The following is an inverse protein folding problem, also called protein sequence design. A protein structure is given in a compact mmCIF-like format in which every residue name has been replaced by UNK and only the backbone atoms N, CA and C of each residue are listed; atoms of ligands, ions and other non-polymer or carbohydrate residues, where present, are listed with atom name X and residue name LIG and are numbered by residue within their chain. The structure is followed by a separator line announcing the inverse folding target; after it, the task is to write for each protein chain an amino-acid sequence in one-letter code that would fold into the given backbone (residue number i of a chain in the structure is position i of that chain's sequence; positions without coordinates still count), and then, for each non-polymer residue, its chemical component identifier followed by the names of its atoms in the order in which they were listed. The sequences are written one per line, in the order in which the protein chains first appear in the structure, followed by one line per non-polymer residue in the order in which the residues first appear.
data_IF_931004509122
#
_entry.id   IF_931004509122
#
_cell.length_a   1.000
_cell.length_b   1.000
_cell.length_c   1.000
_cell.angle_alpha   90.00
_cell.angle_beta   90.00
_cell.angle_gamma   90.00
#
_symmetry.space_group_name_H-M   'P 1'
#
loop_
_entity.id
_entity.type
_entity.pdbx_description
1 polymer ?
#
# COMPACT_ATOMS: atom_id res chain seq x y z
N UNK A 1 -25.68 23.24 10.47
CA UNK A 1 -24.37 22.43 10.41
C UNK A 1 -24.55 22.34 8.78
N UNK A 2 -23.23 23.17 8.25
CA UNK A 2 -22.97 23.48 7.25
C UNK A 2 -22.03 22.02 6.18
N UNK A 3 -22.46 21.75 5.12
CA UNK A 3 -21.79 20.95 4.31
C UNK A 3 -21.28 21.72 3.24
N UNK A 4 -19.84 21.15 3.27
CA UNK A 4 -18.87 21.68 2.07
C UNK A 4 -19.13 21.25 1.08
N UNK A 5 -19.22 21.72 -0.28
CA UNK A 5 -18.79 21.82 -1.69
C UNK A 5 -18.09 20.47 -1.73
N UNK A 6 -18.50 19.77 -3.29
CA UNK A 6 -17.45 19.08 -4.16
C UNK A 6 -17.66 18.91 -5.66
N UNK A 7 -17.82 20.61 -6.25
CA UNK A 7 -17.40 20.11 -7.80
C UNK A 7 -16.50 19.69 -8.41
N UNK A 8 -16.76 18.26 -9.56
CA UNK A 8 -15.70 18.26 -10.18
C UNK A 8 -15.47 18.66 -11.50
N UNK A 9 -13.78 18.90 -11.25
CA UNK A 9 -13.19 19.32 -12.66
C UNK A 9 -12.68 17.70 -12.86
N UNK A 10 -13.40 17.79 -14.20
CA UNK A 10 -12.61 17.15 -15.62
C UNK A 10 -12.37 17.50 -16.77
N UNK A 11 -11.01 17.45 -17.24
CA UNK A 11 -10.47 17.86 -17.77
C UNK A 11 -10.19 17.04 -19.50
N UNK A 12 -11.49 17.47 -19.71
CA UNK A 12 -11.26 17.13 -21.28
C UNK A 12 -10.45 17.88 -22.45
N UNK A 13 -9.41 17.25 -22.88
CA UNK A 13 -8.74 16.82 -24.69
C UNK A 13 -8.29 18.25 -25.54
N UNK A 14 -7.41 18.15 -25.49
CA UNK A 14 -6.73 19.54 -26.54
C UNK A 14 -5.68 18.19 -26.86
N UNK A 15 -6.08 17.82 -28.06
CA UNK A 15 -5.28 16.82 -29.11
C UNK A 15 -5.54 17.19 -30.42
N UNK A 16 -4.80 18.13 -31.25
CA UNK A 16 -5.06 18.27 -32.71
C UNK A 16 -3.45 18.89 -32.97
N UNK A 17 -2.68 17.58 -33.52
CA UNK A 17 -2.42 17.07 -34.58
C UNK A 17 -1.36 18.55 -35.67
N UNK A 18 -0.44 17.93 -35.38
CA UNK A 18 0.37 19.01 -36.27
C UNK A 18 0.74 18.14 -37.37
N UNK A 19 0.35 18.70 -38.50
CA UNK A 19 -0.09 18.23 -39.69
C UNK A 19 1.69 18.43 -40.58
N UNK A 20 2.11 17.09 -40.88
CA UNK A 20 2.80 16.88 -42.28
C UNK A 20 3.55 18.22 -43.03
N UNK A 21 4.74 18.39 -43.51
CA UNK A 21 5.45 19.37 -44.17
C UNK A 21 7.14 18.22 -44.82
N UNK A 22 6.72 17.36 -44.97
CA UNK A 22 7.98 16.84 -45.63
C UNK A 22 8.48 17.40 -47.15
N UNK A 23 9.58 18.05 -47.36
CA UNK A 23 10.05 18.24 -48.71
C UNK A 23 11.28 17.89 -48.94
N UNK A 24 11.26 16.92 -49.78
CA UNK A 24 12.41 15.94 -50.84
C UNK A 24 13.87 17.25 -50.93
N UNK A 25 14.72 16.71 -50.45
CA UNK A 25 15.86 16.31 -51.38
C UNK A 25 16.08 16.52 -52.67
N UNK A 26 17.16 17.27 -53.17
CA UNK A 26 17.62 17.81 -53.70
C UNK A 26 19.29 17.16 -54.00
N UNK A 27 19.30 16.29 -54.37
CA UNK A 27 21.38 16.22 -54.05
C UNK A 27 21.98 17.01 -55.11
N UNK A 28 22.89 17.48 -54.94
CA UNK A 28 23.94 18.06 -55.68
C UNK A 28 25.32 17.62 -55.28
N UNK A 29 25.49 16.68 -56.18
CA UNK A 29 27.02 15.90 -55.74
C UNK A 29 28.00 16.89 -55.62
N UNK A 30 28.97 16.84 -54.98
CA UNK A 30 30.01 18.00 -54.90
C UNK A 30 31.18 18.13 -56.03
N UNK A 31 31.10 18.77 -57.05
CA UNK A 31 32.24 18.86 -57.90
C UNK A 31 33.36 19.71 -57.08
N UNK A 32 34.15 18.41 -56.11
CA UNK A 32 35.34 18.82 -55.99
C UNK A 32 36.43 19.12 -56.60
N UNK A 33 36.75 20.25 -56.66
CA UNK A 33 37.42 21.48 -57.15
C UNK A 33 38.51 22.00 -56.08
N UNK A 34 39.25 20.86 -56.16
CA UNK A 34 40.50 20.93 -54.53
C UNK A 34 41.56 21.26 -56.11
N UNK A 35 41.37 21.80 -57.10
CA UNK A 35 42.83 22.11 -57.46
C UNK A 35 44.09 22.70 -57.10
N UNK A 36 44.94 21.46 -56.62
CA UNK A 36 46.03 22.14 -55.74
C UNK A 36 46.82 21.70 -57.34
N UNK A 37 47.89 22.91 -57.85
CA UNK A 37 48.57 23.16 -58.98
C UNK A 37 49.95 22.36 -58.36
N UNK A 38 50.09 21.06 -59.15
CA UNK A 38 51.22 20.35 -58.93
C UNK A 38 53.07 21.35 -59.19
N UNK A 39 53.75 21.49 -58.56
CA UNK A 39 55.04 21.63 -58.67
C UNK A 39 55.86 20.59 -58.26
N UNK A 40 56.77 20.29 -59.19
CA UNK A 40 57.10 19.10 -58.80
C UNK A 40 57.80 18.47 -58.04
N UNK A 41 58.86 17.07 -57.59
CA UNK A 41 58.75 16.29 -56.56
C UNK A 41 60.33 16.93 -55.87
N UNK A 42 60.59 16.50 -54.70
CA UNK A 42 61.95 17.00 -54.03
C UNK A 42 62.05 16.62 -52.40
N UNK A 43 62.16 15.19 -51.99
CA UNK A 43 62.48 14.87 -50.78
C UNK A 43 61.33 14.01 -50.07
N UNK A 44 61.15 12.55 -49.88
CA UNK A 44 60.77 11.90 -49.27
C UNK A 44 60.45 12.78 -48.12
N UNK A 45 59.62 13.34 -47.80
CA UNK A 45 58.73 13.38 -46.46
C UNK A 45 57.77 12.41 -46.06
N UNK A 46 58.08 11.54 -44.74
CA UNK A 46 57.53 10.59 -44.82
C UNK A 46 56.00 10.99 -44.09
N UNK A 47 55.31 10.33 -44.69
CA UNK A 47 53.83 10.58 -44.30
C UNK A 47 53.54 10.81 -42.97
N UNK A 48 53.45 12.11 -42.24
CA UNK A 48 52.34 12.16 -40.92
C UNK A 48 51.43 11.51 -40.77
N UNK A 49 51.61 10.08 -40.31
CA UNK A 49 50.64 8.85 -40.06
C UNK A 49 49.86 9.34 -39.12
N UNK A 50 48.72 10.54 -39.53
CA UNK A 50 47.80 10.66 -38.05
C UNK A 50 46.70 9.40 -38.41
N UNK A 51 46.44 9.46 -37.16
CA UNK A 51 45.47 8.23 -36.78
C UNK A 51 44.18 7.80 -37.74
N UNK A 52 43.89 6.67 -38.36
CA UNK A 52 42.35 6.64 -39.17
C UNK A 52 41.43 7.33 -38.64
N UNK A 53 40.63 7.84 -39.53
CA UNK A 53 39.50 8.63 -38.81
C UNK A 53 38.43 8.05 -38.12
N UNK A 54 37.40 8.21 -37.25
CA UNK A 54 36.71 7.10 -36.20
C UNK A 54 35.75 6.62 -37.11
N UNK A 55 35.56 5.52 -36.99
CA UNK A 55 34.18 4.37 -37.43
C UNK A 55 32.76 5.29 -37.24
N UNK A 56 32.01 5.15 -37.95
CA UNK A 56 30.74 5.70 -37.67
C UNK A 56 30.55 7.52 -37.38
N UNK A 57 31.28 7.84 -38.22
CA UNK A 57 30.94 9.63 -37.94
C UNK A 57 29.92 9.66 -38.81
N UNK A 58 29.13 10.95 -38.09
CA UNK A 58 27.96 11.80 -39.24
C UNK A 58 29.02 12.19 -39.94
N UNK A 59 28.15 12.31 -41.28
CA UNK A 59 29.06 12.68 -42.50
C UNK A 59 29.43 14.51 -42.40
N UNK A 60 28.73 15.12 -41.89
CA UNK A 60 29.07 16.14 -41.71
C UNK A 60 30.56 16.70 -40.55
N UNK A 61 30.89 15.64 -39.66
CA UNK A 61 31.77 15.62 -38.80
C UNK A 61 33.30 15.05 -39.28
N UNK A 62 32.88 13.52 -40.60
CA UNK A 62 33.28 13.12 -41.19
C UNK A 62 34.13 14.63 -42.38
N UNK A 63 32.79 15.00 -42.92
CA UNK A 63 33.91 16.09 -43.83
C UNK A 63 34.66 17.07 -43.35
N UNK A 64 34.26 17.59 -42.27
CA UNK A 64 35.14 18.44 -41.49
C UNK A 64 36.29 18.25 -40.93
N UNK A 65 36.76 16.67 -40.74
CA UNK A 65 37.42 16.33 -40.07
C UNK A 65 38.61 15.94 -41.28
N UNK A 66 38.32 15.45 -42.57
CA UNK A 66 38.97 15.32 -44.09
C UNK A 66 39.37 16.93 -44.06
N UNK A 67 38.65 17.89 -44.00
CA UNK A 67 38.97 19.03 -44.40
C UNK A 67 40.26 19.97 -43.67
N UNK A 68 39.98 19.56 -42.07
CA UNK A 68 41.27 20.40 -41.42
C UNK A 68 42.09 18.94 -41.42
N UNK A 69 42.47 17.56 -42.26
CA UNK A 69 43.31 16.67 -42.02
C UNK A 69 44.16 17.46 -43.42
N UNK A 70 43.54 17.92 -44.73
CA UNK A 70 43.71 18.35 -46.11
C UNK A 70 44.66 19.80 -45.36
N UNK A 71 43.99 20.54 -44.46
CA UNK A 71 44.72 22.05 -44.40
C UNK A 71 46.12 21.37 -43.16
N UNK A 72 45.57 20.34 -42.50
CA UNK A 72 47.07 20.40 -41.22
C UNK A 72 48.41 19.28 -42.36
N UNK A 73 47.98 18.61 -43.22
CA UNK A 73 48.88 18.03 -44.38
C UNK A 73 49.85 19.10 -44.83
N UNK A 74 49.12 20.45 -44.70
CA UNK A 74 49.77 21.25 -45.89
C UNK A 74 51.26 21.93 -44.93
N UNK A 75 51.02 22.50 -43.64
CA UNK A 75 52.12 22.42 -42.87
C UNK A 75 52.93 21.74 -42.50
N UNK A 76 53.04 20.24 -42.71
CA UNK A 76 53.92 18.97 -42.47
C UNK A 76 55.19 19.03 -40.95
N UNK A 77 53.91 19.95 -39.88
CA UNK A 77 54.03 19.99 -38.99
C UNK A 77 52.86 18.51 -37.80
N UNK A 78 54.46 17.82 -37.49
CA UNK A 78 53.66 17.25 -36.30
C UNK A 78 52.45 17.43 -34.90
N UNK A 79 51.42 16.87 -34.93
CA UNK A 79 50.37 17.21 -34.31
C UNK A 79 50.99 17.85 -32.88
N UNK A 80 51.95 17.23 -32.17
CA UNK A 80 52.52 17.63 -30.60
C UNK A 80 53.46 19.23 -31.18
N UNK A 81 53.57 19.37 -32.05
CA UNK A 81 55.04 20.35 -32.34
C UNK A 81 53.79 21.37 -32.68
N UNK A 82 52.67 20.96 -33.42
CA UNK A 82 51.33 22.85 -33.40
C UNK A 82 50.70 22.31 -32.39
N UNK A 83 50.86 21.72 -31.29
CA UNK A 83 49.70 21.86 -30.58
C UNK A 83 50.44 22.60 -29.43
N UNK A 84 51.96 22.54 -28.83
CA UNK A 84 52.54 23.25 -28.20
C UNK A 84 53.16 24.71 -28.91
N UNK A 85 52.62 24.95 -30.34
CA UNK A 85 53.21 26.61 -30.84
C UNK A 85 51.87 27.23 -30.83
N UNK A 86 50.52 26.36 -30.47
CA UNK A 86 49.82 27.25 -30.53
C UNK A 86 48.66 27.49 -29.00
N UNK A 87 49.42 26.55 -27.93
CA UNK A 87 49.37 26.21 -26.71
C UNK A 87 48.11 25.31 -26.13
N UNK A 88 47.63 24.45 -27.33
CA UNK A 88 47.01 23.34 -27.28
C UNK A 88 47.22 22.48 -26.46
N UNK A 89 46.33 21.58 -25.91
CA UNK A 89 46.86 19.77 -25.38
C UNK A 89 46.65 19.05 -26.74
N UNK A 90 47.12 18.67 -27.26
CA UNK A 90 47.72 17.82 -27.98
C UNK A 90 46.64 16.19 -28.32
N UNK A 91 45.99 15.88 -27.22
CA UNK A 91 45.07 15.20 -27.45
C UNK A 91 43.63 15.39 -27.91
N UNK A 92 43.39 16.78 -27.42
CA UNK A 92 42.46 17.89 -27.96
C UNK A 92 42.35 18.04 -30.05
N UNK A 93 43.86 18.09 -30.24
CA UNK A 93 44.51 18.54 -31.54
C UNK A 93 44.02 17.28 -32.36
N UNK A 94 44.45 16.17 -31.82
CA UNK A 94 44.02 15.02 -32.59
C UNK A 94 42.41 14.49 -32.34
N UNK A 95 41.55 14.78 -31.17
CA UNK A 95 40.08 14.54 -31.14
C UNK A 95 39.48 14.94 -32.32
N UNK A 96 40.17 16.20 -32.73
CA UNK A 96 39.42 17.30 -33.92
C UNK A 96 40.11 16.80 -34.93
N UNK A 97 41.16 16.36 -35.23
CA UNK A 97 41.83 15.38 -36.80
C UNK A 97 41.01 14.52 -36.67
N UNK A 98 40.57 13.55 -35.83
CA UNK A 98 40.07 12.44 -35.84
C UNK A 98 38.51 12.58 -35.85
N UNK A 99 37.92 13.63 -36.14
CA UNK A 99 36.01 13.60 -36.35
C UNK A 99 35.56 13.38 -34.97
N UNK A 100 35.89 13.11 -33.82
CA UNK A 100 35.41 12.62 -32.42
C UNK A 100 34.80 14.02 -32.02
N UNK A 101 35.80 15.10 -32.34
CA UNK A 101 35.18 16.08 -31.73
C UNK A 101 34.96 17.68 -32.71
N UNK A 102 33.86 18.33 -32.75
CA UNK A 102 34.20 19.50 -33.19
C UNK A 102 34.68 20.65 -32.58
N UNK A 103 35.52 21.41 -33.37
CA UNK A 103 36.54 22.42 -32.89
C UNK A 103 35.95 23.43 -32.85
N UNK A 104 36.45 24.88 -31.85
CA UNK A 104 35.95 25.88 -32.28
C UNK A 104 36.06 26.72 -33.60
N UNK A 105 35.37 27.96 -33.54
CA UNK A 105 35.86 28.36 -35.40
C UNK A 105 37.11 28.91 -34.42
N UNK A 106 37.57 29.06 -33.26
CA UNK A 106 38.68 30.15 -32.89
C UNK A 106 40.26 29.35 -33.74
N UNK A 107 39.85 28.16 -33.51
CA UNK A 107 40.72 26.97 -33.47
C UNK A 107 41.39 26.90 -35.02
N UNK A 108 40.04 26.91 -35.84
CA UNK A 108 39.88 26.75 -37.41
C UNK A 108 40.35 27.92 -38.09
N UNK A 109 40.09 29.18 -37.48
CA UNK A 109 40.74 30.07 -38.37
C UNK A 109 42.31 30.26 -37.44
N UNK A 110 42.17 29.96 -36.39
CA UNK A 110 44.12 30.15 -36.41
C UNK A 110 44.68 29.04 -37.03
N UNK A 111 43.89 27.76 -37.13
CA UNK A 111 44.80 27.13 -38.47
C UNK A 111 44.73 27.22 -39.75
N UNK A 112 44.15 28.05 -40.32
CA UNK A 112 43.81 28.78 -41.66
C UNK A 112 44.55 29.82 -41.58
N UNK A 113 45.37 30.46 -40.99
CA UNK A 113 46.17 32.03 -40.05
C UNK A 113 47.59 31.01 -40.58
N UNK A 114 47.71 29.85 -39.93
CA UNK A 114 48.80 29.38 -40.13
C UNK A 114 49.51 28.76 -41.06
N UNK A 115 48.14 28.34 -41.97
CA UNK A 115 48.15 27.47 -43.51
C UNK A 115 48.47 28.70 -44.52
N UNK A 116 48.08 29.89 -44.52
CA UNK A 116 48.32 31.11 -44.77
C UNK A 116 49.57 31.68 -45.01
N UNK A 117 49.90 31.77 -43.97
CA UNK A 117 51.59 31.85 -43.44
C UNK A 117 52.34 31.09 -44.48
N UNK A 118 52.30 29.76 -44.43
CA UNK A 118 52.94 28.40 -44.85
C UNK A 118 53.21 28.58 -46.24
N UNK A 119 52.15 28.79 -47.01
CA UNK A 119 52.42 27.93 -48.86
C UNK A 119 51.65 29.09 -49.74
N UNK A 120 50.25 29.55 -49.17
CA UNK A 120 49.93 31.09 -50.06
C UNK A 120 48.17 31.32 -49.71
N UNK A 121 47.66 32.47 -49.47
CA UNK A 121 46.66 32.87 -48.75
C UNK A 121 45.53 31.72 -49.96
N UNK A 122 45.06 31.20 -48.90
CA UNK A 122 43.67 30.36 -48.94
C UNK A 122 42.81 31.28 -50.14
N UNK A 123 41.93 30.92 -51.29
CA UNK A 123 40.33 31.34 -52.04
C UNK A 123 40.08 31.74 -51.04
N UNK A 124 38.78 33.11 -51.18
CA UNK A 124 37.44 33.17 -50.20
C UNK A 124 36.93 31.97 -50.75
N UNK A 125 36.57 31.58 -51.58
CA UNK A 125 35.60 30.62 -51.85
C UNK A 125 35.62 28.93 -50.63
N UNK A 126 37.17 28.61 -50.60
CA UNK A 126 37.60 27.39 -50.08
C UNK A 126 37.47 27.78 -48.35
N UNK A 127 37.90 29.17 -47.84
CA UNK A 127 37.09 29.94 -46.70
C UNK A 127 35.70 29.50 -46.16
N UNK A 128 34.82 30.18 -47.42
CA UNK A 128 33.44 29.86 -47.36
C UNK A 128 32.73 28.69 -47.09
N UNK A 129 33.77 27.59 -47.95
CA UNK A 129 33.42 26.07 -48.10
C UNK A 129 33.40 25.92 -46.57
N UNK A 130 35.10 25.73 -45.91
CA UNK A 130 35.15 25.46 -44.85
C UNK A 130 34.16 26.34 -43.20
N UNK A 131 33.91 27.40 -44.03
CA UNK A 131 33.41 27.77 -42.81
C UNK A 131 31.30 27.52 -42.48
N UNK A 132 30.90 26.80 -43.77
CA UNK A 132 29.65 26.52 -43.75
C UNK A 132 29.86 24.71 -43.16
N UNK A 133 30.96 23.64 -43.46
CA UNK A 133 30.97 22.83 -42.91
C UNK A 133 31.46 22.57 -41.95
N UNK A 134 32.13 23.56 -41.10
CA UNK A 134 32.30 23.66 -39.38
C UNK A 134 30.64 24.01 -39.07
N UNK A 135 29.94 24.81 -39.45
CA UNK A 135 28.69 25.51 -38.89
C UNK A 135 27.82 24.09 -39.70
N UNK A 136 27.88 23.28 -40.09
CA UNK A 136 26.70 22.08 -39.96
C UNK A 136 27.12 21.00 -39.55
N UNK A 137 28.84 20.58 -39.32
CA UNK A 137 29.22 19.68 -38.46
C UNK A 137 28.76 20.39 -36.67
N UNK A 138 28.83 21.72 -36.15
CA UNK A 138 28.43 22.03 -34.88
C UNK A 138 26.82 21.91 -34.69
N UNK A 139 26.01 22.54 -35.74
CA UNK A 139 24.73 21.92 -35.66
C UNK A 139 23.97 20.34 -35.24
N UNK A 140 24.96 19.23 -36.16
CA UNK A 140 25.05 17.85 -36.14
C UNK A 140 24.88 17.58 -35.07
N UNK A 141 26.26 18.05 -34.05
CA UNK A 141 26.49 17.86 -32.87
C UNK A 141 25.29 18.59 -31.80
N UNK A 142 25.09 19.75 -31.96
CA UNK A 142 24.23 19.87 -30.93
C UNK A 142 22.30 19.13 -30.76
N UNK A 143 22.42 18.47 -32.16
CA UNK A 143 21.44 17.82 -32.47
C UNK A 143 21.31 17.02 -31.43
N UNK A 144 21.99 15.94 -31.65
CA UNK A 144 22.51 14.51 -31.02
C UNK A 144 22.87 15.14 -29.12
N UNK A 145 23.42 16.05 -28.66
CA UNK A 145 23.26 16.31 -27.45
C UNK A 145 21.82 16.32 -26.64
N UNK A 146 20.89 17.39 -27.89
CA UNK A 146 19.47 17.31 -27.61
C UNK A 146 18.84 16.16 -27.32
N UNK A 147 18.94 15.32 -28.20
CA UNK A 147 18.04 14.29 -28.17
C UNK A 147 18.64 13.53 -27.59
N UNK A 148 19.63 13.21 -26.71
CA UNK A 148 20.12 12.45 -26.02
C UNK A 148 19.55 13.15 -24.44
N UNK A 149 19.53 14.34 -24.12
CA UNK A 149 19.02 15.36 -22.90
C UNK A 149 17.52 14.11 -22.80
N UNK A 150 16.79 14.35 -24.04
CA UNK A 150 15.46 13.91 -23.86
C UNK A 150 15.39 12.73 -24.11
N UNK A 151 16.36 11.59 -24.40
CA UNK A 151 16.37 10.20 -23.98
C UNK A 151 16.38 10.22 -22.42
N UNK A 152 17.38 11.14 -21.93
CA UNK A 152 17.27 10.69 -20.03
C UNK A 152 16.49 11.48 -19.50
N UNK A 153 15.64 12.59 -20.04
CA UNK A 153 14.15 12.91 -19.75
C UNK A 153 13.24 11.79 -19.51
N UNK A 154 13.02 11.09 -20.50
CA UNK A 154 12.29 10.06 -21.09
C UNK A 154 12.14 8.83 -20.10
N UNK A 155 13.46 8.44 -19.54
CA UNK A 155 14.12 7.51 -19.00
C UNK A 155 13.73 7.27 -17.35
N UNK A 156 14.07 9.25 -16.95
CA UNK A 156 13.56 9.30 -15.88
C UNK A 156 12.61 9.16 -15.57
N UNK A 157 11.22 10.14 -16.39
CA UNK A 157 10.13 9.70 -16.23
C UNK A 157 9.01 8.49 -15.98
N UNK A 158 9.85 7.80 -17.22
CA UNK A 158 9.50 6.24 -16.86
C UNK A 158 9.78 5.05 -15.53
N UNK A 159 11.10 5.75 -15.32
CA UNK A 159 11.24 5.11 -13.66
C UNK A 159 10.29 5.98 -12.49
N UNK A 160 10.03 7.36 -12.93
CA UNK A 160 8.93 7.74 -11.52
C UNK A 160 7.59 7.17 -11.99
N UNK A 161 6.86 6.63 -12.93
CA UNK A 161 5.48 6.08 -13.35
C UNK A 161 6.00 4.73 -12.78
N UNK A 162 6.77 3.97 -12.82
CA UNK A 162 7.27 2.68 -12.45
C UNK A 162 6.99 3.02 -10.88
N UNK A 163 7.64 3.65 -10.34
CA UNK A 163 8.12 3.60 -8.93
C UNK A 163 6.37 4.25 -8.33
N UNK A 164 5.57 4.89 -8.97
CA UNK A 164 4.16 5.39 -8.49
C UNK A 164 3.34 4.05 -8.84
N UNK A 165 3.30 3.21 -9.83
CA UNK A 165 2.77 2.20 -9.96
C UNK A 165 2.92 1.02 -9.02
N UNK A 166 4.11 1.04 -8.50
CA UNK A 166 4.10 0.41 -7.22
C UNK A 166 4.24 0.52 -5.91
N UNK A 167 4.08 1.46 -5.98
CA UNK A 167 3.48 2.43 -4.91
C UNK A 167 1.82 1.46 -4.52
N UNK A 168 0.70 2.66 -5.82
CA UNK A 168 -0.24 2.80 -5.75
C UNK A 168 -0.60 1.02 -5.79
N UNK A 169 -0.01 -0.25 -6.42
CA UNK A 169 -0.38 -1.73 -6.16
C UNK A 169 -0.37 -2.11 -4.58
N UNK A 170 0.83 -1.51 -4.13
CA UNK A 170 0.57 -1.93 -2.56
C UNK A 170 -0.41 -1.44 -1.74
N UNK A 171 -0.35 0.26 -2.11
CA UNK A 171 -1.59 0.73 -1.24
C UNK A 171 -2.63 -0.05 -1.89
N UNK A 172 -3.34 -0.32 -2.92
CA UNK A 172 -4.39 -1.07 -3.08
C UNK A 172 -4.86 -2.05 -2.47
N UNK A 173 -3.55 -3.51 -2.68
CA UNK A 173 -3.16 -4.22 -1.75
C UNK A 173 -3.48 -4.47 -0.40
N UNK A 174 -3.03 -3.20 0.40
CA UNK A 174 -2.99 -3.01 1.56
C UNK A 174 -4.63 -2.46 2.19
N UNK A 175 -4.95 -2.05 1.07
CA UNK A 175 -6.80 -1.18 1.56
C UNK A 175 -7.53 -2.41 1.55
N UNK A 176 -7.58 -3.51 0.18
CA UNK A 176 -7.98 -4.60 0.16
C UNK A 176 -7.91 -5.52 1.96
N UNK A 177 -7.00 -6.01 1.59
CA UNK A 177 -6.63 -6.63 3.23
C UNK A 177 -7.02 -5.87 4.82
N UNK A 178 -7.25 -4.75 4.41
CA UNK A 178 -8.00 -3.83 5.76
C UNK A 178 -9.43 -3.74 6.13
N UNK A 179 -10.02 -3.69 4.49
CA UNK A 179 -11.55 -3.94 4.18
C UNK A 179 -11.57 -5.47 4.69
N UNK A 180 -11.24 -6.82 4.24
CA UNK A 180 -11.57 -7.84 4.46
C UNK A 180 -10.98 -8.16 6.14
N UNK A 181 -9.92 -7.40 6.57
CA UNK A 181 -10.09 -7.65 8.33
C UNK A 181 -11.38 -6.86 8.76
N UNK A 182 -11.80 -5.90 8.39
CA UNK A 182 -12.40 -5.09 9.12
C UNK A 182 -13.95 -6.23 8.65
N UNK A 183 -14.15 -6.39 7.69
CA UNK A 183 -15.34 -7.74 7.61
C UNK A 183 -15.46 -8.51 8.37
N UNK A 184 -14.53 -9.00 8.31
CA UNK A 184 -14.07 -10.45 9.56
C UNK A 184 -14.68 -9.78 10.74
N UNK A 185 -13.90 -8.82 11.73
CA UNK A 185 -13.84 -8.58 12.92
C UNK A 185 -15.53 -7.99 12.87
N UNK A 186 -16.18 -7.16 12.13
CA UNK A 186 -17.24 -7.08 12.30
C UNK A 186 -18.41 -8.18 11.80
N UNK A 187 -18.19 -8.99 11.35
CA UNK A 187 -19.28 -10.66 11.22
C UNK A 187 -18.82 -10.96 13.22
N UNK A 188 -17.24 -11.31 13.21
CA UNK A 188 -17.04 -11.60 14.41
C UNK A 188 -17.60 -11.00 15.77
N UNK A 189 -18.04 -9.17 15.52
CA UNK A 189 -18.81 -8.65 16.63
C UNK A 189 -20.01 -9.27 16.40
N UNK A 190 -20.40 -9.40 15.36
CA UNK A 190 -22.31 -9.64 15.22
C UNK A 190 -22.23 -10.77 15.88
N UNK A 191 -21.84 -12.18 15.69
CA UNK A 191 -21.84 -13.03 15.67
C UNK A 191 -21.86 -13.44 17.50
N UNK A 192 -20.73 -12.95 18.16
CA UNK A 192 -20.35 -12.68 19.73
C UNK A 192 -21.82 -11.66 20.66
N UNK A 193 -22.70 -10.82 19.77
CA UNK A 193 -23.45 -9.71 20.15
C UNK A 193 -24.75 -11.10 20.15
N UNK A 194 -24.52 -11.84 18.72
CA UNK A 194 -26.06 -12.97 19.05
C UNK A 194 -25.68 -13.92 19.93
N UNK A 195 -24.84 -14.43 20.15
CA UNK A 195 -23.89 -14.80 21.75
C UNK A 195 -24.89 -14.92 23.06
N UNK A 196 -24.48 -13.16 22.89
CA UNK A 196 -25.08 -12.57 24.34
C UNK A 196 -26.49 -12.52 24.54
N UNK A 197 -26.62 -12.16 23.01
CA UNK A 197 -28.31 -12.20 23.42
C UNK A 197 -29.25 -13.20 23.62
N UNK A 198 -28.52 -14.29 22.73
CA UNK A 198 -29.30 -15.92 23.59
C UNK A 198 -28.88 -16.25 24.61
N UNK A 199 -27.75 -15.92 25.41
CA UNK A 199 -26.95 -16.36 26.79
C UNK A 199 -28.29 -15.45 27.76
N UNK A 200 -28.51 -14.58 26.90
CA UNK A 200 -29.10 -13.57 28.34
C UNK A 200 -31.00 -13.90 28.48
N UNK A 201 -31.08 -14.26 27.04
CA UNK A 201 -32.78 -14.88 26.68
C UNK A 201 -32.92 -16.00 27.44
N UNK A 202 -32.08 -17.02 27.39
CA UNK A 202 -31.42 -18.68 28.32
C UNK A 202 -31.46 -18.01 29.76
N UNK A 203 -30.73 -17.33 30.23
CA UNK A 203 -30.77 -17.07 31.35
C UNK A 203 -32.40 -16.12 31.99
N UNK A 204 -32.84 -15.02 31.37
CA UNK A 204 -33.78 -14.89 31.67
C UNK A 204 -35.19 -16.20 32.03
N UNK A 205 -35.15 -16.77 30.89
CA UNK A 205 -36.10 -17.89 30.84
C UNK A 205 -35.83 -19.14 32.39
N UNK A 206 -34.60 -19.80 32.66
CA UNK A 206 -34.29 -19.99 33.23
C UNK A 206 -35.02 -19.49 35.01
N UNK A 207 -34.35 -17.83 35.21
CA UNK A 207 -34.87 -17.46 36.25
C UNK A 207 -36.12 -17.20 36.27
N UNK A 208 -37.41 -17.13 34.83
CA UNK A 208 -38.61 -17.05 34.97
C UNK A 208 -39.60 -18.35 35.70
N UNK A 209 -38.67 -19.34 35.20
CA UNK A 209 -39.08 -21.09 35.94
C UNK A 209 -39.12 -20.62 37.34
N UNK A 210 -37.78 -20.38 37.78
CA UNK A 210 -37.43 -21.05 39.26
C UNK A 210 -38.46 -20.24 40.26
N UNK A 211 -38.35 -18.78 39.47
CA UNK A 211 -39.43 -17.49 40.31
C UNK A 211 -40.64 -18.60 40.40
N UNK A 212 -41.26 -19.34 39.56
CA UNK A 212 -42.38 -20.20 39.51
C UNK A 212 -42.49 -21.10 40.26
N UNK A 213 -41.26 -22.06 40.01
CA UNK A 213 -41.12 -22.98 41.23
C UNK A 213 -40.70 -22.80 42.64
N UNK A 214 -40.78 -21.90 42.63
CA UNK A 214 -39.99 -20.76 44.35
C UNK A 214 -41.48 -20.54 44.76
N UNK A 215 -42.48 -19.87 44.02
CA UNK A 215 -43.68 -19.34 44.15
C UNK A 215 -44.68 -20.40 44.19
N UNK A 216 -44.62 -21.99 43.83
CA UNK A 216 -45.45 -23.08 43.66
C UNK A 216 -45.11 -23.48 45.29
N UNK A 217 -43.79 -23.94 45.77
CA UNK A 217 -43.11 -24.28 46.64
C UNK A 217 -43.86 -23.36 48.18
N UNK A 218 -43.50 -22.33 48.28
CA UNK A 218 -43.87 -21.31 49.04
C UNK A 218 -45.27 -21.65 48.95
N UNK A 219 -46.31 -21.80 48.42
CA UNK A 219 -47.84 -22.31 48.48
C UNK A 219 -47.93 -23.40 49.45
N UNK A 220 -47.34 -24.38 48.70
CA UNK A 220 -47.22 -26.01 49.18
C UNK A 220 -46.96 -25.34 50.80
N UNK A 221 -46.17 -24.91 51.60
CA UNK A 221 -45.47 -24.02 53.03
C UNK A 221 -46.41 -24.06 53.67
N UNK A 222 -47.50 -22.91 52.69
CA UNK A 222 -47.91 -21.80 53.65
C UNK A 222 -49.64 -23.42 53.72
N UNK A 223 -50.04 -23.83 52.71
CA UNK A 223 -51.05 -24.99 52.94
C UNK A 223 -51.06 -26.37 53.73
N UNK A 224 -49.35 -26.63 53.65
CA UNK A 224 -49.00 -27.54 54.56
C UNK A 224 -49.13 -27.02 56.49
N UNK A 225 -48.75 -25.44 55.97
CA UNK A 225 -48.82 -25.00 57.41
C UNK A 225 -50.09 -24.34 58.16
N UNK A 226 -50.77 -24.23 57.50
CA UNK A 226 -52.93 -24.58 57.94
C UNK A 226 -53.24 -25.40 57.49
N UNK A 227 -52.66 -27.07 57.19
CA UNK A 227 -53.21 -28.27 57.47
C UNK A 227 -52.33 -28.61 59.35
N UNK A 228 -51.22 -28.06 59.26
CA UNK A 228 -50.78 -28.35 60.47
C UNK A 228 -51.51 -27.92 61.69
N UNK A 229 -51.72 -26.54 61.77
CA UNK A 229 -52.78 -25.82 62.36
C UNK A 229 -53.78 -25.97 62.81
N UNK A 230 -54.55 -26.63 61.81
CA UNK A 230 -55.87 -27.35 61.65
C UNK A 230 -55.75 -28.53 62.37
N UNK A 231 -54.61 -29.48 61.97
CA UNK A 231 -54.70 -30.89 62.50
C UNK A 231 -54.59 -30.79 64.30
N UNK A 232 -53.70 -29.46 64.87
CA UNK A 232 -53.15 -29.40 66.13
C UNK A 232 -55.08 -29.02 66.96
N UNK A 233 -55.55 -28.24 66.55
CA UNK A 233 -56.63 -27.79 67.04
C UNK A 233 -57.88 -29.03 67.21
N UNK A 234 -57.68 -30.14 65.92
CA UNK A 234 -58.87 -31.12 66.28
C UNK A 234 -58.17 -31.55 66.89
N UNK A 235 -57.09 -31.86 67.24
CA UNK A 235 -56.30 -32.84 68.26
C UNK A 235 -56.50 -32.29 69.49
N UNK A 236 -56.40 -30.55 69.94
CA UNK A 236 -56.64 -30.37 71.09
C UNK A 236 -58.24 -30.52 71.66
N UNK A 237 -59.37 -30.31 70.80
CA UNK A 237 -60.82 -30.28 70.81
C UNK A 237 -60.50 -32.33 71.03
N UNK A 238 -59.69 -33.08 70.45
CA UNK A 238 -60.16 -34.81 70.41
C UNK A 238 -59.75 -34.52 72.14
N UNK A 239 -58.57 -34.59 72.58
CA UNK A 239 -58.14 -34.18 73.67
C UNK A 239 -59.40 -34.27 74.61
N UNK A 240 -59.79 -32.84 74.59
CA UNK A 240 -60.82 -32.24 75.27
C UNK A 240 -62.12 -33.27 75.82
N UNK A 241 -62.52 -33.72 74.57
CA UNK A 241 -63.57 -35.04 74.72
C UNK A 241 -62.97 -36.27 75.27
N UNK A 242 -62.17 -36.57 75.13
CA UNK A 242 -61.32 -37.84 75.65
C UNK A 242 -61.37 -37.61 77.37
N UNK A 243 -60.74 -36.50 77.74
CA UNK A 243 -61.20 -36.45 79.54
C UNK A 243 -62.78 -36.23 79.72
N UNK A 244 -63.04 -35.76 79.18
CA UNK A 244 -64.49 -35.35 79.33
C UNK A 244 -65.39 -36.68 79.74
N UNK A 245 -65.14 -37.52 78.43
CA UNK A 245 -65.55 -38.83 78.96
C UNK A 245 -65.06 -40.13 79.37
N UNK A 246 -63.69 -39.95 80.09
CA UNK A 246 -62.97 -40.57 81.19
C UNK A 246 -63.64 -39.52 82.48
N UNK A 247 -63.94 -38.51 82.77
CA UNK A 247 -64.31 -38.37 83.92
C UNK A 247 -65.85 -38.93 83.72
N UNK A 248 -66.72 -38.90 82.65
CA UNK A 248 -68.29 -39.56 82.62
C UNK A 248 -68.13 -40.81 83.00
N UNK A 249 -66.98 -41.73 82.85
CA UNK A 249 -66.71 -43.01 83.70
C UNK A 249 -66.77 -43.14 84.94
N UNK A 250 -65.50 -42.51 85.19
CA UNK A 250 -65.04 -42.59 86.49
C UNK A 250 -66.40 -41.96 87.39
N UNK A 251 -67.10 -41.14 87.13
CA UNK A 251 -68.38 -40.82 88.13
C UNK A 251 -69.27 -41.92 88.23
N UNK A 252 -69.35 -42.83 86.67
CA UNK A 252 -70.44 -43.81 86.70
C UNK A 252 -69.74 -44.75 87.30
N UNK A 253 -68.33 -45.11 87.57
CA UNK A 253 -68.03 -46.13 88.16
C UNK A 253 -67.93 -46.30 89.36
N UNK A 254 -68.07 -44.78 90.35
CA UNK A 254 -68.42 -44.70 91.54
C UNK A 254 -69.46 -44.65 91.58
N UNK A 255 -70.69 -44.17 91.03
CA UNK A 255 -71.98 -44.33 91.31
C UNK A 255 -72.69 -45.83 91.62
N UNK A 256 -71.86 -46.72 90.97
CA UNK A 256 -71.90 -47.89 90.89
C UNK A 256 -71.57 -48.74 91.69
N UNK A 257 -69.95 -48.29 92.30
CA UNK A 257 -69.34 -48.55 93.17
C UNK A 257 -70.22 -48.28 94.89
N UNK A 258 -70.61 -47.39 95.14
CA UNK A 258 -71.43 -46.81 95.96
C UNK A 258 -73.05 -47.79 96.10
N UNK A 259 -73.60 -47.86 94.96
CA UNK A 259 -74.86 -48.59 95.08
C UNK A 259 -74.59 -50.09 95.07
N UNK A 260 -73.46 -51.26 94.89
CA UNK A 260 -73.41 -52.14 95.70
C UNK A 260 -72.34 -52.41 96.87
N UNK A 261 -72.02 -51.47 97.02
CA UNK A 261 -71.66 -51.32 98.72
C UNK A 261 -72.73 -51.17 99.46
N UNK A 262 -73.77 -50.36 99.38
CA UNK A 262 -74.97 -49.75 99.73
C UNK A 262 -76.04 -51.65 99.59
N UNK A 263 -75.90 -52.58 98.66
CA UNK A 263 -76.37 -53.87 98.62
C UNK A 263 -75.92 -55.03 99.37
N UNK A 264 -74.22 -54.43 99.45
CA UNK A 264 -73.36 -55.89 100.14
C UNK A 264 -73.60 -55.39 101.82
N UNK A 265 -74.15 -54.52 102.07
CA UNK A 265 -73.98 -53.71 103.58
C UNK A 265 -75.55 -54.23 104.11
N UNK A 266 -76.78 -54.44 102.80
CA UNK A 266 -77.86 -54.79 103.27
C UNK A 266 -77.78 -56.55 103.79
N UNK A 267 -77.04 -57.00 102.40
CA UNK A 267 -76.59 -58.55 102.31
C UNK A 267 -76.43 -58.64 103.44
N UNK A 268 -75.38 -58.10 104.53
CA UNK A 268 -74.25 -57.87 105.43
C UNK A 268 -75.64 -58.54 106.74
N UNK A 269 -75.83 -57.11 106.85
CA UNK A 269 -77.15 -56.93 108.05
C UNK A 269 -78.29 -58.37 108.29
N UNK A 270 -78.80 -58.46 106.94
CA UNK A 270 -79.55 -59.19 106.18
C UNK A 270 -79.02 -61.16 106.67
N UNK A 271 -77.67 -61.23 106.79
CA UNK A 271 -76.90 -62.23 106.86
C UNK A 271 -76.81 -62.87 108.31
N UNK A 272 -76.76 -61.10 109.14
CA UNK A 272 -76.33 -61.42 110.47
C UNK A 272 -77.38 -61.56 111.53
N UNK A 273 -78.70 -60.88 110.62
CA UNK A 273 -80.07 -61.15 111.58
C UNK A 273 -80.76 -62.79 110.67
N UNK A 274 -80.03 -63.35 109.82
CA UNK A 274 -80.29 -64.85 109.99
C UNK A 274 -79.32 -66.00 110.14
N UNK A 275 -78.19 -65.46 111.14
CA UNK A 275 -77.23 -66.07 112.15
C UNK A 275 -77.76 -65.72 113.71
N UNK A 276 -78.88 -65.24 113.60
CA UNK A 276 -79.15 -64.93 115.77
C UNK A 276 -80.60 -65.71 115.67
N UNK A 277 -81.07 -65.87 114.33
CA UNK A 277 -82.13 -67.47 114.73
C UNK A 277 -81.56 -68.91 114.76
#
# INVERSE_FOLDING_TARGET
MATPDLLPIDVATLVDRCACGSRRILVGMPDSAFEITATKPGSHAKPLALAPLKEGLAPEKRALAEDLRALFGVLDVSVRRYALRRHLDASSVTRYLSGERVPSWEFVAGLIDDVREATAPLTPAAEAALHETHRTAQKSNRRSSEMQALQDELAGADEETRRIKARQRALEEALMDRERNLRESVSRCRRLEAQIDDEQSAHRADVTLWEGEYEQLRRECDDLSQDVLFLQEALAVARAELIAAEGQCHQLEADLEAMTQGEGRGQGASSLMAALE
#
